data_IF_596892047901
#
_entry.id   IF_596892047901
#
_cell.length_a   1.000
_cell.length_b   1.000
_cell.length_c   1.000
_cell.angle_alpha   90.00
_cell.angle_beta   90.00
_cell.angle_gamma   90.00
#
_symmetry.space_group_name_H-M   'P 1'
#
loop_
_entity.id
_entity.type
_entity.pdbx_description
1 polymer ?
#
# COMPACT_ATOMS: atom_id res chain seq x y z
N UNK A 1 -3.23 -14.37 12.96
CA UNK A 1 -2.67 -13.27 13.02
C UNK A 1 -3.52 -12.56 11.26
N UNK A 2 -4.97 -11.94 11.96
CA UNK A 2 -5.74 -11.23 10.95
C UNK A 2 -5.78 -10.01 10.80
N UNK A 3 -5.83 -9.40 12.17
CA UNK A 3 -6.08 -8.50 13.06
C UNK A 3 -5.16 -7.23 12.66
N UNK A 4 -3.65 -7.92 12.71
CA UNK A 4 -2.16 -7.18 12.23
C UNK A 4 -2.66 -6.47 10.51
N UNK A 5 -3.20 -7.74 9.65
CA UNK A 5 -2.85 -6.86 8.11
C UNK A 5 -4.15 -5.88 8.16
N UNK A 6 -5.24 -5.64 8.77
CA UNK A 6 -5.99 -4.84 8.32
C UNK A 6 -5.60 -3.79 8.87
N UNK A 7 -4.83 -3.40 10.25
CA UNK A 7 -4.10 -1.94 10.74
C UNK A 7 -3.14 -1.86 9.81
N UNK A 8 -2.17 -2.37 9.17
CA UNK A 8 -1.11 -2.33 8.41
C UNK A 8 -1.88 -1.36 7.39
N UNK A 9 -2.79 -1.99 6.56
CA UNK A 9 -3.44 -1.88 5.29
C UNK A 9 -4.33 -0.43 5.40
N UNK A 10 -4.88 0.19 6.81
CA UNK A 10 -5.52 1.12 7.15
C UNK A 10 -4.11 2.54 7.25
N UNK A 11 -3.06 2.11 8.08
CA UNK A 11 -2.00 3.07 7.99
C UNK A 11 -1.86 3.32 6.71
N UNK A 12 -1.34 2.30 5.84
CA UNK A 12 -0.79 2.85 4.51
C UNK A 12 -2.08 3.68 3.43
N UNK A 13 -3.20 3.18 3.92
CA UNK A 13 -4.15 4.06 3.37
C UNK A 13 -4.20 5.57 3.71
N UNK A 14 -4.40 6.02 4.75
CA UNK A 14 -3.96 7.40 5.48
C UNK A 14 -3.11 7.89 4.99
N UNK A 15 -1.57 7.46 4.86
CA UNK A 15 -0.47 7.82 3.72
C UNK A 15 -1.25 8.42 2.79
N UNK A 16 -1.32 7.26 1.89
CA UNK A 16 -2.27 7.91 0.45
C UNK A 16 -2.87 8.76 0.38
N UNK A 17 -4.19 8.90 1.22
CA UNK A 17 -5.19 9.64 1.31
C UNK A 17 -4.45 10.75 1.78
N UNK A 18 -3.08 11.23 2.57
CA UNK A 18 -2.68 12.57 2.85
C UNK A 18 -2.00 13.42 1.39
N UNK A 19 -1.32 12.32 1.47
CA UNK A 19 -0.19 12.41 -0.24
C UNK A 19 -0.92 12.88 -0.73
N UNK A 20 -1.76 12.45 -1.26
CA UNK A 20 -2.25 12.28 -3.27
C UNK A 20 -3.88 13.00 -3.05
N UNK A 21 -4.24 13.72 -1.45
CA UNK A 21 -6.03 14.13 -1.49
C UNK A 21 -6.96 12.83 -2.12
N UNK A 22 -6.87 11.87 -1.92
CA UNK A 22 -7.77 10.76 -2.20
C UNK A 22 -8.70 9.97 -1.63
N UNK A 23 -9.15 9.46 -1.89
CA UNK A 23 -10.59 8.76 -0.15
C UNK A 23 -10.11 7.75 -0.18
N UNK A 24 -10.23 6.68 1.22
CA UNK A 24 -8.83 5.59 1.56
C UNK A 24 -9.89 4.21 0.49
N UNK A 25 -10.88 4.82 -0.39
CA UNK A 25 -10.93 3.70 -1.21
C UNK A 25 -10.53 3.57 -2.29
N UNK A 26 -10.26 4.49 -2.77
CA UNK A 26 -9.08 5.44 -3.78
C UNK A 26 -7.91 4.75 -3.41
N UNK A 27 -7.50 4.53 -2.46
CA UNK A 27 -6.12 4.17 -2.08
C UNK A 27 -6.21 3.30 -1.69
N UNK A 28 -7.00 2.40 -1.15
CA UNK A 28 -6.94 0.50 -1.15
C UNK A 28 -6.65 0.23 -2.71
N UNK A 29 -7.52 0.90 -3.84
CA UNK A 29 -7.31 0.78 -5.25
C UNK A 29 -5.74 0.64 -5.66
N UNK A 30 -4.93 1.51 -5.07
CA UNK A 30 -3.63 1.75 -5.27
C UNK A 30 -2.61 1.36 -5.22
N UNK A 31 -3.02 0.56 -3.45
CA UNK A 31 -2.33 -0.42 -2.88
C UNK A 31 -2.24 -1.68 -3.58
N UNK A 32 -3.71 -1.96 -4.11
CA UNK A 32 -4.27 -3.39 -4.87
C UNK A 32 -3.37 -3.15 -5.89
N UNK A 33 -3.17 -2.23 -7.20
CA UNK A 33 -2.92 -2.00 -8.25
C UNK A 33 -0.74 -2.18 -7.78
N UNK A 34 -0.41 -1.32 -7.33
CA UNK A 34 0.64 -1.96 -6.65
C UNK A 34 1.25 -3.19 -6.61
N UNK A 35 0.56 -4.17 -5.21
CA UNK A 35 0.37 -5.11 -5.63
C UNK A 35 0.48 -6.16 -6.91
N UNK A 36 -0.27 -6.08 -7.93
CA UNK A 36 -0.58 -6.60 -8.65
C UNK A 36 0.50 -6.50 -10.06
N UNK A 37 1.37 -5.11 -9.73
CA UNK A 37 2.58 -4.78 -10.87
C UNK A 37 3.55 -5.54 -10.09
N UNK A 38 3.87 -5.89 -8.75
CA UNK A 38 4.89 -6.21 -7.89
C UNK A 38 5.00 -7.46 -7.67
N UNK A 39 3.91 -8.11 -7.74
CA UNK A 39 3.70 -9.33 -7.24
C UNK A 39 3.72 -10.04 -5.89
N UNK A 40 3.91 -8.48 -5.14
CA UNK A 40 3.94 -8.51 -3.82
C UNK A 40 2.69 -8.85 -3.31
N UNK A 41 2.57 -9.38 -2.13
CA UNK A 41 0.77 -9.50 -1.07
C UNK A 41 0.70 -7.87 -1.05
N UNK A 42 -0.81 -7.66 -0.41
CA UNK A 42 -1.21 -6.48 -0.20
C UNK A 42 -0.62 -5.72 0.92
N UNK A 43 -0.31 -6.88 1.95
CA UNK A 43 -0.02 -6.63 3.36
C UNK A 43 1.79 -5.81 2.96
N UNK A 44 2.36 -6.97 2.23
CA UNK A 44 3.79 -6.91 2.11
C UNK A 44 4.21 -5.04 1.49
N UNK A 45 3.10 -4.48 0.63
CA UNK A 45 3.45 -3.58 -0.19
C UNK A 45 3.10 -2.22 1.14
N UNK A 46 1.97 -2.80 1.53
CA UNK A 46 1.66 -1.42 2.60
C UNK A 46 2.33 -1.67 3.70
N UNK A 47 3.20 -2.61 3.87
CA UNK A 47 4.52 -2.40 5.05
C UNK A 47 5.66 -1.71 4.36
N UNK A 48 6.11 -2.23 3.41
CA UNK A 48 6.84 -1.31 2.36
C UNK A 48 6.23 0.22 2.28
N UNK A 49 5.49 0.84 1.73
CA UNK A 49 4.79 2.04 1.80
C UNK A 49 5.16 2.90 3.26
N UNK A 50 4.52 2.28 4.56
CA UNK A 50 5.25 3.08 5.71
C UNK A 50 5.96 3.19 5.74
N UNK A 51 7.37 2.16 5.78
CA UNK A 51 8.72 1.86 6.42
C UNK A 51 9.76 2.80 5.16
N UNK A 52 8.99 2.40 3.90
CA UNK A 52 10.14 2.99 3.61
C UNK A 52 9.55 4.99 2.69
N UNK A 53 8.06 4.63 3.30
CA UNK A 53 7.97 6.41 2.59
C UNK A 53 7.18 5.68 0.69
N UNK A 54 7.54 5.12 0.16
CA UNK A 54 7.28 5.17 -1.22
C UNK A 54 6.62 3.68 -1.55
N UNK A 55 5.59 4.06 -2.82
CA UNK A 55 5.26 2.53 -3.41
C UNK A 55 6.01 1.61 -3.78
N UNK A 56 6.07 0.10 -3.79
CA UNK A 56 7.68 -0.44 -4.51
C UNK A 56 6.82 -0.64 -5.78
N UNK A 57 8.30 -0.29 -6.45
CA UNK A 57 8.53 -0.41 -8.15
C UNK A 57 9.41 -1.74 -8.46
N UNK A 58 8.09 -2.52 -9.08
CA UNK A 58 9.05 -3.57 -10.15
C UNK A 58 9.95 -2.60 -10.77
N UNK A 59 11.72 -3.39 -10.27
CA UNK A 59 12.75 -3.05 -10.66
C UNK A 59 12.92 -3.45 -12.08
N UNK A 60 12.59 -2.74 -13.62
CA UNK A 60 13.15 -3.75 -14.38
C UNK A 60 14.57 -3.51 -14.56
N UNK A 61 15.33 -4.88 -15.13
CA UNK A 61 15.99 -5.04 -15.15
C UNK A 61 16.30 -5.27 -16.70
#
# INVERSE_FOLDING_TARGET
>A
EAVDSRDVIGQAKGILMERHKITGEQAFIVLSMASQRTHMKLWDVADHLISSGELPQRNKR
#
